data_IF_804360108829
#
_entry.id   IF_804360108829
#
_cell.length_a   1.000
_cell.length_b   1.000
_cell.length_c   1.000
_cell.angle_alpha   90.00
_cell.angle_beta   90.00
_cell.angle_gamma   90.00
#
_symmetry.space_group_name_H-M   'P 1'
#
loop_
_entity.id
_entity.type
_entity.pdbx_description
1 polymer ?
#
# COMPACT_ATOMS: atom_id res chain seq x y z
N UNK A 1 9.11 -23.41 3.15
CA UNK A 1 9.54 -23.42 4.92
C UNK A 1 8.26 -22.11 5.28
N UNK A 2 7.45 -22.37 5.21
CA UNK A 2 6.36 -20.93 5.30
C UNK A 2 6.10 -21.41 6.87
N UNK A 3 6.55 -20.84 7.98
CA UNK A 3 6.61 -20.77 9.49
C UNK A 3 4.91 -20.07 9.37
N UNK A 4 4.43 -20.22 10.76
CA UNK A 4 3.31 -19.13 10.75
C UNK A 4 4.14 -17.88 11.06
N UNK A 5 3.07 -16.72 10.49
CA UNK A 5 3.59 -15.03 10.90
C UNK A 5 3.37 -15.09 12.42
N UNK A 6 4.95 -14.55 13.22
CA UNK A 6 4.51 -14.26 13.99
C UNK A 6 4.78 -12.51 14.47
N UNK A 7 4.44 -12.22 15.52
CA UNK A 7 4.14 -10.87 16.32
C UNK A 7 5.21 -10.66 16.97
N UNK A 8 6.64 -9.97 17.46
CA UNK A 8 6.60 -8.95 16.08
C UNK A 8 8.23 -9.33 15.35
N UNK A 9 7.54 -9.13 13.74
CA UNK A 9 7.99 -9.79 12.91
C UNK A 9 9.32 -9.45 12.95
N UNK A 10 9.86 -8.30 13.26
CA UNK A 10 11.54 -8.45 13.19
C UNK A 10 12.41 -9.18 13.83
N UNK A 11 11.84 -10.12 15.06
CA UNK A 11 12.34 -10.79 15.60
C UNK A 11 12.52 -11.88 14.74
N UNK A 12 11.80 -12.42 14.57
CA UNK A 12 11.43 -14.18 14.07
C UNK A 12 11.79 -14.46 12.06
N UNK A 13 11.92 -13.29 11.47
CA UNK A 13 11.89 -12.81 9.84
C UNK A 13 12.71 -12.14 9.33
N UNK A 14 13.21 -12.40 8.47
CA UNK A 14 14.14 -11.65 7.43
C UNK A 14 13.71 -10.43 6.85
N UNK A 15 13.53 -9.86 7.52
CA UNK A 15 12.82 -8.54 7.25
C UNK A 15 13.31 -7.80 5.69
N UNK A 16 12.87 -7.47 4.72
CA UNK A 16 13.41 -6.40 3.88
C UNK A 16 12.80 -5.90 3.30
N UNK A 17 13.72 -4.54 2.55
CA UNK A 17 13.50 -3.76 2.48
C UNK A 17 12.97 -3.11 0.82
N UNK A 18 11.94 -2.66 0.16
CA UNK A 18 11.64 -2.77 -0.84
C UNK A 18 12.96 -3.13 -2.09
N UNK A 19 13.61 -3.01 -1.74
CA UNK A 19 15.33 -2.88 -2.84
C UNK A 19 15.44 -4.57 -2.92
N UNK A 20 15.31 -4.92 -1.63
CA UNK A 20 14.95 -6.34 -1.29
C UNK A 20 16.64 -6.53 -0.12
N UNK A 21 17.06 -5.49 -0.25
CA UNK A 21 17.86 -5.49 1.02
C UNK A 21 17.63 -5.91 2.24
N UNK A 22 18.55 -6.92 3.01
CA UNK A 22 17.77 -7.45 4.35
C UNK A 22 18.09 -5.97 5.10
N UNK A 23 17.09 -5.96 6.68
CA UNK A 23 16.91 -5.27 7.13
C UNK A 23 18.42 -4.95 7.89
N UNK A 24 18.65 -5.92 8.73
CA UNK A 24 20.10 -6.14 9.00
C UNK A 24 21.69 -5.34 7.94
N UNK A 25 21.41 -4.92 7.44
CA UNK A 25 21.73 -3.97 6.31
C UNK A 25 21.47 -2.85 6.25
N UNK A 26 20.95 -2.08 6.81
CA UNK A 26 20.51 -1.06 7.10
C UNK A 26 21.23 -0.03 8.51
N UNK A 27 22.47 0.05 8.29
CA UNK A 27 23.23 0.75 9.45
C UNK A 27 23.75 2.16 9.15
N UNK A 28 23.91 2.92 9.95
CA UNK A 28 24.61 4.38 9.96
C UNK A 28 25.87 3.98 9.26
N UNK A 29 26.52 3.42 9.14
CA UNK A 29 27.66 3.14 8.61
C UNK A 29 27.83 2.74 6.80
N UNK A 30 26.59 2.40 6.39
CA UNK A 30 26.10 2.07 5.44
C UNK A 30 25.29 3.51 4.60
N UNK A 31 24.47 4.10 5.65
CA UNK A 31 23.81 5.46 5.11
C UNK A 31 25.38 6.36 4.96
N UNK A 32 25.99 6.59 5.82
CA UNK A 32 27.12 7.63 5.27
C UNK A 32 27.95 7.43 4.68
N UNK A 33 28.28 6.10 4.31
CA UNK A 33 29.25 5.86 3.38
C UNK A 33 27.97 6.01 1.66
N UNK A 34 27.11 6.32 2.10
CA UNK A 34 26.21 6.78 0.70
C UNK A 34 25.32 5.25 0.06
N UNK A 35 25.44 4.01 0.77
CA UNK A 35 25.22 3.11 0.41
C UNK A 35 23.93 2.64 0.14
N UNK A 36 23.11 3.67 0.66
CA UNK A 36 21.69 3.40 0.88
C UNK A 36 21.15 4.40 -0.32
N UNK A 37 20.11 3.52 -0.42
CA UNK A 37 18.99 4.56 -1.55
C UNK A 37 17.63 4.72 -0.66
N UNK A 38 16.95 5.34 -1.59
CA UNK A 38 15.16 5.60 -0.56
C UNK A 38 14.07 4.16 -0.42
N UNK A 39 14.59 3.17 -1.48
CA UNK A 39 14.01 2.01 -1.57
C UNK A 39 15.12 1.15 -0.67
N UNK A 40 16.02 1.31 0.39
CA UNK A 40 16.52 0.61 0.89
C UNK A 40 15.71 1.25 2.27
N UNK A 41 14.96 1.52 2.30
CA UNK A 41 14.24 2.24 3.71
C UNK A 41 12.59 1.97 3.68
N UNK A 42 12.50 1.62 2.34
CA UNK A 42 10.98 1.45 1.99
C UNK A 42 10.26 0.06 2.06
N UNK A 43 9.18 0.04 3.54
CA UNK A 43 8.90 -1.14 3.22
C UNK A 43 8.37 -2.22 2.22
N UNK A 44 8.13 -3.42 2.19
CA UNK A 44 8.16 -4.43 1.52
C UNK A 44 6.77 -4.61 1.15
N UNK A 45 5.64 -4.56 -0.26
CA UNK A 45 4.37 -5.49 0.20
C UNK A 45 4.47 -6.93 0.71
N UNK A 46 5.40 -7.64 0.59
CA UNK A 46 5.35 -8.92 0.86
C UNK A 46 5.13 -9.01 2.94
N UNK A 47 5.75 -8.01 3.52
CA UNK A 47 5.83 -7.45 4.99
C UNK A 47 4.40 -7.18 5.43
N UNK A 48 4.06 -5.97 4.69
CA UNK A 48 2.66 -5.69 4.68
C UNK A 48 1.68 -6.91 4.71
N UNK A 49 1.60 -7.58 4.12
CA UNK A 49 0.85 -8.85 4.13
C UNK A 49 0.97 -9.59 5.25
N UNK A 50 2.15 -10.12 5.46
CA UNK A 50 2.20 -10.82 6.46
C UNK A 50 1.51 -10.36 7.82
N UNK A 51 1.98 -8.59 8.11
CA UNK A 51 1.02 -8.18 9.03
C UNK A 51 -0.22 -7.93 9.33
N UNK A 52 -0.85 -8.42 7.89
CA UNK A 52 -2.42 -8.11 7.55
C UNK A 52 -2.73 -9.88 8.19
N UNK A 53 -1.84 -10.11 7.83
CA UNK A 53 -2.37 -12.30 8.34
C UNK A 53 -2.42 -12.33 9.86
N UNK A 54 -1.51 -11.30 10.75
CA UNK A 54 -1.16 -11.84 12.11
C UNK A 54 -2.54 -11.02 12.56
N UNK A 55 -2.66 -9.04 11.95
CA UNK A 55 -3.79 -8.57 12.45
C UNK A 55 -5.27 -9.91 11.92
N UNK A 56 -4.99 -10.26 10.89
CA UNK A 56 -6.54 -11.21 10.87
C UNK A 56 -6.71 -12.11 11.89
N UNK A 57 -5.46 -13.04 12.13
CA UNK A 57 -5.13 -13.69 13.26
C UNK A 57 -5.94 -13.38 14.59
N UNK A 58 -5.48 -12.38 15.04
CA UNK A 58 -5.87 -11.54 16.20
C UNK A 58 -6.89 -10.94 16.24
N UNK A 59 -7.86 -11.05 15.39
CA UNK A 59 -9.24 -10.63 15.43
C UNK A 59 -9.27 -9.19 14.43
N UNK A 60 -8.51 -8.30 13.81
CA UNK A 60 -8.17 -7.60 13.80
C UNK A 60 -8.45 -7.15 12.11
N UNK A 61 -9.66 -7.54 11.37
CA UNK A 61 -10.04 -7.49 9.91
C UNK A 61 -9.87 -6.57 9.42
N UNK A 62 -10.54 -5.20 9.87
CA UNK A 62 -10.13 -4.19 9.10
C UNK A 62 -8.88 -3.18 8.94
N UNK A 63 -7.99 -3.68 9.60
CA UNK A 63 -6.54 -3.37 10.03
C UNK A 63 -6.20 -4.31 8.81
N UNK A 64 -6.40 -5.71 9.05
CA UNK A 64 -5.75 -6.49 7.99
C UNK A 64 -5.90 -6.00 5.99
N UNK A 65 -7.46 -5.74 6.11
CA UNK A 65 -7.67 -5.26 5.04
C UNK A 65 -6.98 -3.75 4.42
N UNK A 66 -6.71 -2.87 5.49
CA UNK A 66 -5.90 -2.18 5.35
C UNK A 66 -3.98 -2.71 4.56
N UNK A 67 -3.74 -3.23 5.97
CA UNK A 67 -2.16 -3.71 5.38
C UNK A 67 -2.58 -4.41 3.72
N UNK A 68 -3.45 -5.18 3.59
CA UNK A 68 -3.65 -5.85 2.22
C UNK A 68 -3.48 -4.63 1.46
N UNK A 69 -4.66 -3.35 1.55
CA UNK A 69 -4.57 -2.61 0.51
C UNK A 69 -3.23 -2.13 0.21
N UNK A 70 -2.64 -1.48 1.29
CA UNK A 70 -1.41 -0.48 1.53
C UNK A 70 -0.12 -1.55 0.83
N UNK A 71 -0.27 -2.54 1.09
CA UNK A 71 0.53 -3.88 0.30
C UNK A 71 0.47 -3.71 -1.38
N UNK A 72 -0.38 -3.35 -1.83
CA UNK A 72 -0.61 -2.60 -3.50
C UNK A 72 -0.18 -1.86 -3.78
N UNK A 73 -0.37 -1.01 -2.90
CA UNK A 73 0.11 0.50 -3.09
C UNK A 73 1.70 1.05 -2.63
N UNK A 74 2.72 -0.16 -2.22
CA UNK A 74 3.95 -0.33 -2.08
C UNK A 74 4.37 -0.10 -3.88
N UNK A 75 3.31 -0.73 -5.05
CA UNK A 75 4.01 -0.26 -6.07
C UNK A 75 3.60 0.30 -7.11
N UNK A 76 3.28 1.49 -6.35
CA UNK A 76 2.67 2.90 -7.19
C UNK A 76 4.26 4.05 -6.44
N UNK A 77 4.31 4.67 -7.45
CA UNK A 77 5.47 5.70 -7.27
C UNK A 77 4.51 6.65 -6.25
N UNK A 78 5.69 7.15 -5.13
CA UNK A 78 5.24 8.72 -4.44
C UNK A 78 4.36 9.06 -4.80
N UNK A 79 5.06 10.22 -6.39
CA UNK A 79 3.98 11.37 -6.57
C UNK A 79 2.54 10.67 -7.11
N UNK A 80 2.32 9.85 -7.64
CA UNK A 80 1.22 8.91 -8.03
C UNK A 80 0.71 8.66 -6.68
N UNK A 81 1.08 8.27 -5.86
CA UNK A 81 0.08 8.15 -4.54
C UNK A 81 -0.33 9.79 -3.57
N UNK A 82 0.45 10.34 -3.62
CA UNK A 82 -0.48 11.89 -3.71
C UNK A 82 -1.03 12.29 -4.41
N UNK A 83 -0.61 12.57 -6.01
CA UNK A 83 -1.55 12.73 -6.82
C UNK A 83 -3.19 12.00 -7.40
N UNK A 84 -3.36 10.46 -6.50
CA UNK A 84 -4.48 10.04 -6.54
C UNK A 84 -5.28 10.02 -5.10
N UNK A 85 -4.56 10.65 -3.66
CA UNK A 85 -5.02 11.00 -2.93
C UNK A 85 -5.65 12.58 -2.93
N UNK A 86 -5.16 13.56 -3.82
CA UNK A 86 -6.00 14.33 -3.84
C UNK A 86 -7.06 14.44 -4.96
N UNK A 87 -6.88 13.65 -5.92
CA UNK A 87 -8.38 13.27 -6.88
C UNK A 87 -9.50 12.96 -5.73
N UNK A 88 -8.77 12.16 -4.84
CA UNK A 88 -10.33 11.27 -4.09
C UNK A 88 -10.85 12.40 -2.91
N UNK A 89 -10.22 13.40 -2.77
CA UNK A 89 -10.86 14.45 -1.69
C UNK A 89 -12.27 15.00 -2.47
N UNK A 90 -13.06 15.49 -1.65
CA UNK A 90 -13.84 15.68 -1.56
C UNK A 90 -14.37 16.81 -2.81
N UNK A 91 -15.37 16.91 -3.94
CA UNK A 91 -15.33 17.66 -4.61
C UNK A 91 -14.46 18.10 -5.96
N UNK A 92 -13.22 17.09 -5.42
CA UNK A 92 -12.20 17.27 -6.50
C UNK A 92 -12.02 16.78 -8.20
N UNK A 93 -12.98 15.66 -8.20
CA UNK A 93 -13.12 14.41 -8.94
C UNK A 93 -14.57 14.35 -9.51
N UNK A 94 -14.48 13.75 -10.77
CA UNK A 94 -15.69 13.16 -11.43
C UNK A 94 -15.66 11.71 -10.69
N UNK A 95 -17.07 10.63 -10.60
CA UNK A 95 -16.94 9.48 -10.40
C UNK A 95 -16.42 8.78 -11.65
N UNK A 96 -16.76 9.63 -13.00
CA UNK A 96 -16.08 9.01 -13.92
C UNK A 96 -14.74 9.00 -14.26
N UNK A 97 -14.39 10.18 -13.48
CA UNK A 97 -12.50 9.91 -13.40
C UNK A 97 -12.13 9.05 -12.15
N UNK A 98 -12.95 8.87 -11.29
CA UNK A 98 -12.48 7.72 -10.36
C UNK A 98 -12.74 6.43 -10.55
N UNK A 99 -13.62 6.00 -12.10
CA UNK A 99 -13.43 4.65 -12.81
C UNK A 99 -12.03 4.48 -13.09
N UNK A 100 -11.85 5.96 -13.89
CA UNK A 100 -10.05 5.98 -14.43
C UNK A 100 -8.99 5.75 -13.65
N UNK A 101 -9.33 6.08 -12.76
CA UNK A 101 -8.69 6.11 -11.54
C UNK A 101 -8.75 4.41 -11.25
N UNK A 102 -9.32 3.41 -11.00
CA UNK A 102 -9.64 2.22 -10.16
C UNK A 102 -8.61 1.30 -11.17
N UNK A 103 -9.32 1.43 -12.81
CA UNK A 103 -8.32 1.00 -13.99
C UNK A 103 -7.25 1.39 -14.22
N UNK A 104 -6.56 2.06 -13.78
CA UNK A 104 -4.87 2.27 -13.45
C UNK A 104 -4.46 1.71 -12.79
N UNK A 105 -4.70 1.70 -11.50
CA UNK A 105 -4.72 1.02 -10.49
C UNK A 105 -4.25 -0.29 -10.62
N UNK A 106 -5.48 -1.21 -11.02
CA UNK A 106 -5.73 -2.26 -11.22
C UNK A 106 -4.61 -3.05 -12.25
N UNK A 107 -4.90 -2.36 -13.73
CA UNK A 107 -3.64 -2.55 -14.99
C UNK A 107 -2.74 -2.04 -14.71
N UNK A 108 -2.31 -0.98 -14.28
CA UNK A 108 -0.65 -0.37 -13.67
C UNK A 108 0.00 -0.96 -12.98
N UNK A 109 -0.93 -0.85 -11.88
CA UNK A 109 0.25 -1.22 -10.90
C UNK A 109 -0.62 -3.07 -10.05
N UNK A 110 -1.74 -3.58 -10.08
CA UNK A 110 -1.85 -4.40 -9.98
C UNK A 110 -2.81 -4.73 -8.49
N UNK A 111 -3.30 -3.18 -8.50
CA UNK A 111 -3.95 -2.63 -7.34
C UNK A 111 -5.25 -3.06 -7.22
N UNK A 112 -5.72 -4.12 -7.13
CA UNK A 112 -7.27 -4.44 -7.27
C UNK A 112 -7.99 -4.52 -6.07
N UNK A 113 -7.58 -4.38 -5.45
CA UNK A 113 -8.35 -4.38 -4.10
C UNK A 113 -8.31 -2.44 -3.86
N UNK A 114 -7.15 -1.92 -3.99
CA UNK A 114 -7.21 -0.89 -4.33
C UNK A 114 -8.55 -0.13 -5.24
N UNK A 115 -8.27 -0.36 -6.48
CA UNK A 115 -9.32 -0.38 -7.41
C UNK A 115 -11.05 -0.66 -6.77
N UNK A 116 -10.88 -1.62 -6.45
CA UNK A 116 -12.01 -1.89 -5.83
C UNK A 116 -12.66 -0.82 -5.04
N UNK A 117 -12.17 -0.49 -4.06
CA UNK A 117 -12.44 0.49 -3.09
C UNK A 117 -12.36 2.26 -3.59
N UNK A 118 -11.71 2.49 -4.69
CA UNK A 118 -12.09 3.48 -5.64
C UNK A 118 -13.93 3.29 -5.98
N UNK A 119 -13.89 2.29 -6.89
CA UNK A 119 -14.92 1.73 -7.66
C UNK A 119 -16.10 2.41 -6.70
N UNK A 120 -16.11 1.56 -5.25
CA UNK A 120 -17.00 2.01 -4.33
C UNK A 120 -17.28 3.35 -4.17
N UNK A 121 -16.40 3.89 -3.70
CA UNK A 121 -16.39 5.39 -3.57
C UNK A 121 -16.97 6.08 -4.79
N UNK A 122 -16.78 6.08 -5.90
CA UNK A 122 -17.21 6.29 -7.37
C UNK A 122 -18.96 6.22 -7.09
N UNK A 123 -19.41 5.25 -6.84
CA UNK A 123 -20.81 5.08 -6.78
C UNK A 123 -21.46 5.43 -5.86
N UNK A 124 -20.91 5.61 -4.30
CA UNK A 124 -20.88 6.13 -3.63
C UNK A 124 -22.08 7.90 -3.63
N UNK A 125 -20.56 8.97 -4.59
CA UNK A 125 -20.22 9.54 -5.01
C UNK A 125 -21.09 10.05 -6.01
N UNK A 126 -22.15 9.12 -7.02
CA UNK A 126 -22.91 9.44 -7.86
C UNK A 126 -24.28 9.47 -6.98
N UNK A 127 -24.72 8.78 -6.41
CA UNK A 127 -25.59 8.46 -5.16
C UNK A 127 -25.64 9.89 -4.38
N UNK A 128 -24.72 10.51 -3.72
CA UNK A 128 -24.63 12.03 -2.69
C UNK A 128 -24.86 12.80 -3.81
N UNK A 129 -24.42 12.59 -4.81
CA UNK A 129 -24.33 14.04 -5.97
C UNK A 129 -22.93 15.03 -5.04
N UNK A 130 -21.77 14.57 -4.61
CA UNK A 130 -20.87 15.12 -4.04
C UNK A 130 -19.46 15.40 -4.88
N UNK A 131 -19.85 15.01 -6.63
CA UNK A 131 -18.90 14.76 -7.01
C UNK A 131 -18.05 16.71 -7.57
N UNK A 132 -17.20 16.49 -7.86
CA UNK A 132 -16.64 17.61 -8.66
C UNK A 132 -16.97 17.78 -10.18
N UNK A 133 -17.33 18.87 -10.54
CA UNK A 133 -17.70 19.06 -11.95
C UNK A 133 -16.67 18.59 -13.30
#
# INVERSE_FOLDING_TARGET
MTGEPRYPHAHYGDARAQSGRRAAELTAEAATAGALTPDDVRIRGETLLAQAAIAREAGYAHLADNLARAAELTAVPDDQILAMYEALRPGRTSPAAMDQLADRLEREYAATRCAALVREAAAVYRVRRIGGQ
#
